data_IF_089202205969
#
_entry.id   IF_089202205969
#
_cell.length_a   1.000
_cell.length_b   1.000
_cell.length_c   1.000
_cell.angle_alpha   90.00
_cell.angle_beta   90.00
_cell.angle_gamma   90.00
#
_symmetry.space_group_name_H-M   'P 1'
#
loop_
_entity.id
_entity.type
_entity.pdbx_description
1 polymer ?
#
# COMPACT_ATOMS: atom_id res chain seq x y z
N UNK A 1 17.14 -19.46 -38.67
CA UNK A 1 16.53 -20.19 -38.32
C UNK A 1 18.12 -21.08 -37.50
N UNK A 2 18.88 -21.38 -38.41
CA UNK A 2 20.03 -22.17 -37.26
C UNK A 2 20.03 -21.99 -36.09
N UNK A 3 20.31 -20.77 -35.91
CA UNK A 3 20.35 -20.17 -34.52
C UNK A 3 19.57 -20.23 -33.20
N UNK A 4 18.93 -20.18 -33.71
CA UNK A 4 17.03 -19.90 -32.99
C UNK A 4 17.48 -21.64 -32.55
N UNK A 5 16.94 -22.64 -33.61
CA UNK A 5 17.34 -24.07 -32.86
C UNK A 5 18.52 -24.38 -31.76
N UNK A 6 19.86 -23.85 -32.51
CA UNK A 6 21.04 -24.39 -31.54
C UNK A 6 20.76 -23.91 -30.20
N UNK A 7 20.24 -22.64 -29.87
CA UNK A 7 20.11 -21.91 -28.63
C UNK A 7 19.17 -22.41 -28.13
N UNK A 8 17.87 -22.96 -28.94
CA UNK A 8 16.98 -23.68 -28.06
C UNK A 8 17.38 -25.05 -27.05
N UNK A 9 18.02 -25.59 -28.22
CA UNK A 9 18.70 -26.87 -27.73
C UNK A 9 20.01 -27.11 -27.03
N UNK A 10 20.65 -26.08 -26.44
CA UNK A 10 21.14 -25.55 -25.37
C UNK A 10 20.44 -25.26 -24.28
N UNK A 11 19.01 -24.43 -24.42
CA UNK A 11 18.50 -24.28 -22.93
C UNK A 11 18.11 -25.27 -22.62
N UNK A 12 17.33 -26.80 -23.88
CA UNK A 12 16.69 -27.79 -23.33
C UNK A 12 18.23 -28.50 -22.42
N UNK A 13 19.11 -28.86 -22.85
CA UNK A 13 20.04 -29.36 -22.34
C UNK A 13 20.28 -28.42 -20.63
N UNK A 14 20.68 -27.49 -20.28
CA UNK A 14 21.27 -26.70 -19.39
C UNK A 14 20.06 -26.60 -18.72
N UNK A 15 18.86 -26.47 -19.42
CA UNK A 15 17.63 -25.86 -18.14
C UNK A 15 17.68 -25.12 -16.85
N UNK A 16 18.09 -23.93 -17.02
CA UNK A 16 18.38 -23.01 -16.51
C UNK A 16 16.95 -22.93 -15.64
N UNK A 17 16.94 -22.57 -13.95
CA UNK A 17 15.64 -21.85 -13.55
C UNK A 17 15.35 -20.42 -13.86
N UNK A 18 16.76 -19.59 -14.30
CA UNK A 18 16.39 -18.01 -14.65
C UNK A 18 17.56 -17.74 -15.85
N UNK A 19 16.94 -17.01 -16.63
CA UNK A 19 17.74 -16.61 -17.68
C UNK A 19 17.92 -14.54 -17.73
N UNK A 20 18.58 -14.48 -17.30
CA UNK A 20 19.08 -12.79 -17.55
C UNK A 20 19.84 -12.29 -18.86
N UNK A 21 18.78 -11.73 -19.59
CA UNK A 21 19.48 -11.36 -21.08
C UNK A 21 19.39 -9.42 -20.97
N UNK A 22 20.18 -8.66 -21.97
CA UNK A 22 19.96 -7.38 -22.61
C UNK A 22 18.52 -7.56 -23.85
N UNK A 23 17.62 -6.77 -23.22
CA UNK A 23 16.51 -6.88 -24.52
C UNK A 23 16.98 -5.58 -25.24
N UNK A 24 17.67 -6.00 -26.52
CA UNK A 24 17.98 -5.20 -27.58
C UNK A 24 17.28 -5.24 -28.59
N UNK A 25 16.22 -4.73 -28.95
CA UNK A 25 15.12 -5.74 -30.09
C UNK A 25 16.11 -4.93 -31.50
N UNK A 26 17.36 -3.82 -31.74
CA UNK A 26 17.78 -3.14 -32.76
C UNK A 26 19.17 -4.59 -32.96
N UNK A 27 19.52 -5.18 -31.75
CA UNK A 27 20.36 -6.33 -32.09
C UNK A 27 20.36 -7.51 -32.51
N UNK A 28 20.45 -8.38 -33.86
CA UNK A 28 19.83 -9.39 -34.32
C UNK A 28 20.07 -10.44 -33.72
N UNK A 29 21.43 -10.82 -32.72
CA UNK A 29 21.66 -11.93 -32.20
C UNK A 29 20.39 -12.20 -30.83
N UNK A 30 20.39 -10.98 -30.55
CA UNK A 30 19.55 -10.70 -28.86
C UNK A 30 18.20 -11.26 -29.75
N UNK A 31 17.55 -10.89 -30.80
CA UNK A 31 16.01 -11.43 -30.99
C UNK A 31 16.31 -12.99 -31.24
N UNK A 32 17.20 -13.25 -31.49
CA UNK A 32 17.29 -14.70 -31.66
C UNK A 32 17.01 -15.68 -30.42
N UNK A 33 18.06 -14.73 -29.61
CA UNK A 33 17.80 -15.41 -27.90
C UNK A 33 16.21 -14.98 -27.36
N UNK A 34 15.22 -13.94 -27.46
CA UNK A 34 14.34 -13.86 -27.21
C UNK A 34 13.43 -15.21 -27.96
N UNK A 35 13.26 -14.79 -29.27
CA UNK A 35 12.98 -16.08 -30.32
C UNK A 35 12.66 -17.69 -29.83
N UNK A 36 13.98 -17.95 -29.12
CA UNK A 36 14.70 -19.28 -28.72
C UNK A 36 13.70 -19.53 -27.07
N UNK A 37 13.49 -18.61 -26.87
CA UNK A 37 12.85 -18.59 -25.07
C UNK A 37 11.71 -18.81 -25.36
N UNK A 38 10.73 -17.89 -26.22
CA UNK A 38 9.40 -18.31 -26.79
C UNK A 38 9.41 -20.35 -27.07
N UNK A 39 10.42 -20.32 -28.18
CA UNK A 39 10.53 -21.75 -28.52
C UNK A 39 10.39 -22.43 -27.12
N UNK A 40 11.80 -22.59 -26.61
CA UNK A 40 11.23 -23.48 -25.46
C UNK A 40 10.23 -23.44 -24.05
N UNK A 41 9.70 -22.08 -24.20
CA UNK A 41 8.77 -21.95 -22.88
C UNK A 41 7.61 -22.66 -23.45
N UNK A 42 7.68 -22.52 -24.74
CA UNK A 42 5.94 -23.59 -25.27
C UNK A 42 6.65 -24.92 -25.46
N UNK A 43 7.82 -25.66 -24.91
CA UNK A 43 7.88 -27.24 -24.39
C UNK A 43 7.97 -27.49 -23.01
N UNK A 44 8.59 -26.31 -22.46
CA UNK A 44 8.55 -26.25 -20.55
C UNK A 44 8.64 -24.74 -20.20
N UNK A 45 7.82 -24.49 -19.12
CA UNK A 45 7.57 -23.14 -19.14
C UNK A 45 8.31 -22.93 -17.75
N UNK A 46 9.24 -23.84 -17.56
CA UNK A 46 9.86 -23.51 -16.33
C UNK A 46 11.06 -22.37 -15.61
N UNK A 47 11.59 -22.21 -17.21
CA UNK A 47 12.51 -20.88 -17.37
C UNK A 47 11.90 -19.78 -16.64
N UNK A 48 12.20 -18.75 -15.62
CA UNK A 48 11.96 -17.20 -15.63
C UNK A 48 13.00 -16.55 -16.57
N UNK A 49 12.21 -15.68 -16.96
CA UNK A 49 12.86 -14.98 -18.18
C UNK A 49 12.99 -13.41 -17.61
N UNK A 50 14.21 -13.07 -17.34
CA UNK A 50 14.46 -11.64 -16.59
C UNK A 50 15.38 -10.68 -18.46
N UNK A 51 14.10 -9.67 -19.26
CA UNK A 51 14.81 -9.25 -19.80
C UNK A 51 14.59 -7.78 -19.84
N UNK A 52 15.70 -7.26 -19.77
CA UNK A 52 16.19 -6.25 -19.38
C UNK A 52 16.67 -5.09 -20.62
N UNK A 53 15.91 -4.06 -20.78
CA UNK A 53 16.24 -2.91 -21.32
C UNK A 53 17.06 -2.11 -21.26
N UNK A 54 18.47 -2.37 -22.53
CA UNK A 54 19.51 -2.09 -22.50
C UNK A 54 19.61 -0.61 -21.92
N UNK A 55 18.90 0.21 -21.87
CA UNK A 55 19.14 1.95 -21.30
C UNK A 55 18.92 1.64 -19.88
N UNK A 56 17.84 0.60 -19.28
CA UNK A 56 17.30 0.53 -17.90
C UNK A 56 18.14 -0.01 -17.16
N UNK A 57 19.19 -1.59 -18.33
CA UNK A 57 20.39 -2.14 -17.41
C UNK A 57 20.67 -1.71 -16.38
N UNK A 58 21.76 -0.08 -16.17
CA UNK A 58 22.37 0.10 -15.25
C UNK A 58 21.65 0.32 -13.86
N UNK A 59 20.39 0.24 -13.90
CA UNK A 59 19.74 0.67 -12.88
C UNK A 59 19.36 -0.85 -12.14
N UNK A 60 20.07 -1.99 -12.23
CA UNK A 60 19.46 -3.29 -12.05
C UNK A 60 20.32 -3.73 -10.89
N UNK A 61 21.30 -3.03 -10.62
CA UNK A 61 22.26 -3.43 -9.32
C UNK A 61 21.66 -4.43 -7.97
N UNK A 62 20.48 -3.79 -7.93
CA UNK A 62 19.48 -4.51 -6.85
C UNK A 62 19.54 -6.05 -6.95
N UNK A 63 19.57 -6.25 -8.29
CA UNK A 63 18.80 -7.73 -8.42
C UNK A 63 19.89 -8.75 -7.71
N UNK A 64 21.14 -8.06 -7.50
CA UNK A 64 22.49 -9.02 -6.97
C UNK A 64 22.03 -9.22 -5.26
N UNK A 65 21.07 -8.72 -5.08
CA UNK A 65 20.74 -9.07 -3.32
C UNK A 65 19.38 -9.84 -3.38
N UNK A 66 18.70 -10.08 -4.58
CA UNK A 66 17.79 -11.20 -4.64
C UNK A 66 18.17 -12.67 -4.67
N UNK A 67 17.57 -13.49 -3.78
CA UNK A 67 17.55 -14.68 -3.70
C UNK A 67 17.06 -15.61 -5.22
N UNK A 68 17.50 -16.75 -5.50
CA UNK A 68 17.42 -17.42 -6.70
C UNK A 68 15.51 -18.02 -6.94
N UNK A 69 15.03 -17.72 -5.89
CA UNK A 69 13.56 -18.26 -5.46
C UNK A 69 12.78 -16.85 -5.90
N UNK A 70 13.50 -15.53 -5.40
CA UNK A 70 12.70 -14.14 -5.65
C UNK A 70 12.91 -13.91 -6.89
N UNK A 71 13.82 -14.12 -8.13
CA UNK A 71 14.40 -14.27 -9.20
C UNK A 71 13.33 -15.30 -10.03
N UNK A 72 13.10 -16.55 -9.65
CA UNK A 72 12.21 -17.41 -10.34
C UNK A 72 11.04 -17.08 -10.19
N UNK A 73 10.52 -15.86 -9.43
CA UNK A 73 9.07 -15.28 -9.56
C UNK A 73 9.15 -14.03 -9.58
N UNK A 74 10.05 -13.17 -10.99
CA UNK A 74 10.03 -12.28 -11.48
C UNK A 74 8.84 -11.64 -12.19
N UNK A 75 8.29 -12.22 -12.40
CA UNK A 75 7.31 -12.29 -13.54
C UNK A 75 5.79 -12.50 -12.33
N UNK A 76 5.62 -13.14 -11.60
CA UNK A 76 5.06 -13.52 -10.62
C UNK A 76 4.05 -12.29 -10.03
N UNK A 77 4.62 -11.16 -8.86
CA UNK A 77 4.18 -10.03 -8.68
C UNK A 77 3.88 -9.11 -9.73
N UNK A 78 2.07 -9.17 -10.03
CA UNK A 78 1.56 -7.61 -10.63
C UNK A 78 1.30 -6.86 -10.01
N UNK A 79 2.40 -5.70 -10.32
CA UNK A 79 1.84 -4.24 -10.08
C UNK A 79 1.45 -3.17 -10.47
N UNK A 80 0.19 -2.92 -10.05
CA UNK A 80 -0.50 -1.75 -10.78
C UNK A 80 -0.43 -0.68 -9.99
N UNK A 81 -0.89 0.61 -10.74
CA UNK A 81 -0.83 1.53 -10.16
C UNK A 81 -2.49 2.08 -10.11
N UNK A 82 -2.91 3.08 -9.04
CA UNK A 82 -4.31 3.50 -8.68
C UNK A 82 -4.10 5.25 -8.33
N UNK A 83 -4.56 5.72 -9.82
CA UNK A 83 -4.22 7.22 -9.35
C UNK A 83 -5.69 7.53 -9.10
N UNK A 84 -5.93 8.39 -8.06
CA UNK A 84 -6.96 9.06 -7.40
C UNK A 84 -6.88 10.69 -7.78
N UNK A 85 -8.05 11.35 -8.22
CA UNK A 85 -7.94 12.74 -8.85
C UNK A 85 -9.82 13.01 -8.61
N UNK A 86 -9.59 14.36 -8.41
CA UNK A 86 -11.04 15.28 -8.75
C UNK A 86 -10.85 16.24 -9.87
N UNK A 87 -10.42 17.77 -9.13
CA UNK A 87 -10.18 18.71 -10.00
C UNK A 87 -8.98 19.53 -9.29
N UNK A 88 -8.09 18.86 -9.90
CA UNK A 88 -6.75 19.54 -9.83
C UNK A 88 -5.42 18.85 -10.97
N UNK A 89 -5.58 19.70 -11.99
CA UNK A 89 -5.44 18.90 -13.45
C UNK A 89 -3.86 19.49 -13.62
N UNK A 90 -3.45 21.04 -12.90
CA UNK A 90 -1.78 20.81 -12.68
C UNK A 90 -1.27 19.96 -11.84
N UNK A 91 -2.03 19.73 -10.57
CA UNK A 91 -1.54 18.91 -9.42
C UNK A 91 -1.36 17.04 -10.32
N UNK A 92 -2.58 16.73 -10.93
CA UNK A 92 -2.38 15.31 -11.88
C UNK A 92 -1.34 15.61 -12.73
N UNK A 93 -1.02 16.60 -13.49
CA UNK A 93 -0.34 16.53 -14.26
C UNK A 93 1.38 16.40 -13.93
N UNK A 94 1.67 16.89 -12.89
CA UNK A 94 3.16 16.70 -12.44
C UNK A 94 3.38 15.27 -11.75
N UNK A 95 2.07 14.54 -11.51
CA UNK A 95 2.10 13.16 -11.19
C UNK A 95 2.00 12.22 -12.11
N UNK A 96 1.68 12.51 -12.95
CA UNK A 96 1.28 11.86 -14.54
C UNK A 96 2.43 11.78 -15.09
N UNK A 97 3.07 13.12 -15.25
CA UNK A 97 4.39 13.23 -15.95
C UNK A 97 5.11 12.33 -15.27
N UNK A 98 5.33 12.30 -13.94
CA UNK A 98 6.82 11.74 -13.03
C UNK A 98 6.62 10.24 -12.86
N UNK A 99 5.18 9.50 -13.19
CA UNK A 99 5.37 8.13 -13.81
C UNK A 99 5.68 7.76 -14.91
N UNK A 100 5.28 8.89 -15.72
CA UNK A 100 5.84 8.16 -17.20
C UNK A 100 7.37 8.50 -17.40
N UNK A 101 8.30 9.44 -16.27
CA UNK A 101 9.54 9.74 -16.45
C UNK A 101 10.20 8.39 -15.59
N UNK A 102 9.48 7.47 -15.22
CA UNK A 102 10.05 6.26 -14.03
C UNK A 102 10.32 5.37 -14.85
N UNK A 103 10.96 3.88 -14.34
CA UNK A 103 11.70 2.70 -14.61
C UNK A 103 11.30 1.50 -14.19
N UNK A 104 10.41 1.24 -15.09
CA UNK A 104 9.87 -0.09 -15.19
C UNK A 104 10.31 -1.60 -15.70
N UNK A 105 11.16 -1.31 -16.00
CA UNK A 105 12.26 -2.56 -16.63
C UNK A 105 11.39 -3.59 -17.34
N UNK A 106 10.45 -3.00 -18.56
CA UNK A 106 9.50 -3.47 -19.20
C UNK A 106 8.49 -4.22 -18.56
N UNK A 107 8.28 -4.26 -17.22
CA UNK A 107 7.17 -4.62 -16.64
C UNK A 107 5.96 -4.25 -17.27
N UNK A 108 4.82 -4.85 -17.90
CA UNK A 108 3.65 -4.92 -17.84
C UNK A 108 2.42 -4.23 -16.79
N UNK A 109 2.75 -2.61 -16.75
CA UNK A 109 2.46 -2.01 -15.25
C UNK A 109 0.71 -1.15 -16.13
N UNK A 110 -0.25 -1.65 -15.13
CA UNK A 110 -1.98 -1.32 -15.64
C UNK A 110 -1.69 -0.30 -14.33
N UNK A 111 -2.02 1.29 -15.21
CA UNK A 111 -2.69 2.61 -14.71
C UNK A 111 -4.12 2.38 -14.74
N UNK A 112 -4.80 2.81 -13.25
CA UNK A 112 -6.03 3.27 -13.80
C UNK A 112 -6.01 4.83 -12.78
N UNK A 113 -7.44 5.28 -13.89
CA UNK A 113 -7.30 6.93 -13.33
C UNK A 113 -8.40 6.62 -12.65
N UNK A 114 -8.64 6.88 -11.28
CA UNK A 114 -10.10 6.98 -10.35
C UNK A 114 -10.40 8.31 -9.83
N UNK A 115 -12.12 8.74 -11.07
CA UNK A 115 -11.86 10.16 -10.94
C UNK A 115 -13.34 10.60 -9.96
N UNK A 116 -13.28 11.22 -9.30
CA UNK A 116 -14.34 11.26 -7.97
C UNK A 116 -15.20 12.14 -8.97
N UNK A 117 -16.25 12.38 -8.28
CA UNK A 117 -17.45 13.15 -8.69
C UNK A 117 -17.32 14.50 -9.04
N UNK A 118 -17.48 15.16 -9.51
CA UNK A 118 -17.62 16.91 -10.23
C UNK A 118 -16.15 17.35 -10.42
N UNK A 119 -15.19 16.38 -10.83
CA UNK A 119 -14.28 16.51 -11.46
C UNK A 119 -14.22 17.88 -12.96
N UNK A 120 -13.30 18.42 -13.11
CA UNK A 120 -13.88 19.71 -14.15
C UNK A 120 -13.56 19.03 -15.38
N UNK A 121 -13.65 19.83 -16.57
CA UNK A 121 -13.57 19.15 -17.85
C UNK A 121 -12.12 19.37 -17.91
N UNK A 122 -11.49 19.62 -17.46
CA UNK A 122 -9.82 19.93 -17.92
C UNK A 122 -9.15 18.96 -17.41
N UNK A 123 -9.24 18.56 -15.71
CA UNK A 123 -8.96 17.06 -15.36
C UNK A 123 -9.27 16.06 -15.95
N UNK A 124 -10.86 16.00 -16.40
CA UNK A 124 -11.18 14.86 -17.51
C UNK A 124 -10.89 14.53 -19.05
N UNK A 125 -10.24 15.66 -19.16
CA UNK A 125 -10.17 15.59 -20.64
C UNK A 125 -8.63 15.32 -21.31
N UNK A 126 -7.79 16.02 -19.83
CA UNK A 126 -6.40 15.34 -19.46
C UNK A 126 -6.19 13.75 -19.46
N UNK A 127 -6.98 13.08 -18.22
CA UNK A 127 -6.91 11.83 -18.43
C UNK A 127 -7.51 11.35 -19.41
N UNK A 128 -8.37 11.65 -20.40
CA UNK A 128 -8.80 10.97 -21.52
C UNK A 128 -7.47 11.13 -22.87
N UNK A 129 -6.99 11.91 -22.39
CA UNK A 129 -5.86 12.29 -23.46
C UNK A 129 -4.29 11.95 -23.34
N UNK A 130 -4.56 11.47 -22.21
CA UNK A 130 -3.42 10.85 -21.22
C UNK A 130 -2.57 9.34 -21.51
N UNK A 131 -1.37 9.36 -22.59
CA UNK A 131 -0.43 8.06 -22.83
C UNK A 131 0.46 7.46 -22.02
N UNK A 132 0.41 6.41 -21.90
CA UNK A 132 0.61 5.57 -20.76
C UNK A 132 1.50 4.32 -21.93
N UNK A 133 2.60 4.58 -22.20
CA UNK A 133 3.33 3.40 -22.61
C UNK A 133 3.62 2.12 -21.99
N UNK A 134 3.59 1.77 -20.52
CA UNK A 134 4.18 0.70 -19.92
C UNK A 134 2.78 -0.08 -19.81
N UNK A 135 1.77 0.11 -20.58
CA UNK A 135 0.66 -1.19 -19.82
C UNK A 135 -0.66 -0.96 -20.31
N UNK A 136 -1.83 -1.22 -19.99
CA UNK A 136 -2.85 -1.10 -20.05
C UNK A 136 -3.39 -0.05 -19.16
N UNK A 137 -4.20 0.91 -19.71
CA UNK A 137 -4.66 2.09 -19.22
C UNK A 137 -6.18 2.28 -19.12
N UNK A 138 -6.89 2.48 -17.53
CA UNK A 138 -8.13 2.37 -17.76
C UNK A 138 -8.81 3.29 -16.93
N UNK A 139 -9.78 3.70 -16.95
CA UNK A 139 -10.48 5.43 -16.17
C UNK A 139 -11.22 4.74 -15.69
N UNK A 140 -11.68 5.10 -14.15
CA UNK A 140 -12.93 4.89 -13.79
C UNK A 140 -13.81 6.22 -12.69
N UNK A 141 -14.88 6.57 -13.58
CA UNK A 141 -15.41 7.95 -13.09
C UNK A 141 -17.01 7.97 -12.59
N UNK A 142 -16.27 8.50 -11.20
CA UNK A 142 -17.85 7.59 -10.10
C UNK A 142 -18.98 8.85 -10.20
N UNK A 143 -19.98 8.34 -10.31
CA UNK A 143 -21.32 8.59 -10.44
C UNK A 143 -21.52 9.69 -9.18
N UNK A 144 -21.86 8.99 -8.19
CA UNK A 144 -22.07 9.55 -6.51
C UNK A 144 -20.43 10.01 -6.10
N UNK A 145 -20.85 10.84 -5.26
CA UNK A 145 -19.27 11.51 -4.87
C UNK A 145 -18.99 10.48 -3.23
N UNK A 146 -17.59 10.03 -3.91
CA UNK A 146 -17.20 9.08 -2.85
C UNK A 146 -16.82 9.74 -1.79
N UNK A 147 -16.06 10.82 -1.49
CA UNK A 147 -15.10 11.17 -0.45
C UNK A 147 -14.20 10.45 0.21
N UNK A 148 -13.36 11.09 0.67
CA UNK A 148 -12.30 10.06 1.44
C UNK A 148 -12.26 8.72 1.39
N UNK A 149 -13.19 8.01 2.09
CA UNK A 149 -13.16 6.42 2.09
C UNK A 149 -13.40 6.10 1.21
N UNK A 150 -14.73 6.40 0.33
CA UNK A 150 -14.84 5.58 -0.54
C UNK A 150 -13.87 5.63 -2.24
N UNK A 151 -13.59 6.83 -2.03
CA UNK A 151 -12.40 7.23 -3.17
C UNK A 151 -11.22 6.68 -2.97
N UNK A 152 -10.50 6.20 -1.94
CA UNK A 152 -9.54 5.67 -1.57
C UNK A 152 -9.58 3.75 -1.42
N UNK A 153 -10.46 3.39 -0.65
CA UNK A 153 -10.96 2.49 -0.48
C UNK A 153 -11.28 1.31 -1.49
N UNK A 154 -12.13 1.69 -2.29
CA UNK A 154 -12.82 1.04 -3.77
C UNK A 154 -11.86 1.86 -5.05
N UNK A 155 -10.66 2.23 -4.72
CA UNK A 155 -9.75 2.40 -5.82
C UNK A 155 -9.18 1.20 -6.37
N UNK A 156 -9.31 0.18 -5.82
CA UNK A 156 -8.25 -0.85 -5.52
C UNK A 156 -8.91 -2.10 -5.01
N UNK A 157 -9.58 -3.40 -5.50
CA UNK A 157 -9.59 -4.43 -5.23
C UNK A 157 -8.77 -5.70 -5.63
N UNK A 158 -8.02 -6.57 -4.99
CA UNK A 158 -6.96 -7.51 -5.49
C UNK A 158 -7.57 -8.48 -5.77
N UNK A 159 -7.21 -9.38 -6.87
CA UNK A 159 -7.77 -10.65 -7.30
C UNK A 159 -7.35 -12.06 -7.13
N UNK A 160 -5.92 -11.78 -6.94
CA UNK A 160 -5.05 -12.57 -5.68
C UNK A 160 -3.94 -11.87 -5.15
N UNK A 161 -3.21 -12.70 -4.58
CA UNK A 161 -1.77 -12.39 -3.16
C UNK A 161 -1.20 -11.90 -3.57
N UNK A 162 -0.61 -12.40 -5.68
CA UNK A 162 0.07 -11.72 -6.36
C UNK A 162 -0.39 -10.24 -7.18
N UNK A 163 -1.36 -9.42 -6.68
CA UNK A 163 -2.17 -8.58 -6.89
C UNK A 163 -1.51 -7.36 -6.49
N UNK A 164 -0.68 -6.77 -6.80
CA UNK A 164 -0.76 -5.61 -5.72
C UNK A 164 -0.61 -4.24 -6.46
N UNK A 165 -0.83 -3.32 -5.66
CA UNK A 165 -1.31 -1.81 -5.68
C UNK A 165 -0.53 -0.40 -5.15
N UNK A 166 -0.31 0.00 -6.07
CA UNK A 166 0.59 1.62 -5.61
C UNK A 166 -0.74 2.50 -5.70
N UNK A 167 -1.09 3.55 -4.39
CA UNK A 167 -1.89 4.22 -4.70
C UNK A 167 -1.37 5.39 -4.42
N UNK A 168 -1.69 6.60 -5.16
CA UNK A 168 -1.43 7.55 -5.59
C UNK A 168 -2.21 8.84 -5.59
N UNK A 169 -2.50 9.62 -4.60
CA UNK A 169 -3.72 11.13 -4.74
C UNK A 169 -2.52 11.95 -5.91
N UNK A 170 -3.92 13.03 -5.93
CA UNK A 170 -3.32 13.92 -7.23
C UNK A 170 -2.04 15.17 -7.36
N UNK A 171 -1.89 14.62 -5.58
CA UNK A 171 -0.80 15.98 -5.04
C UNK A 171 0.47 15.18 -4.72
N UNK A 172 0.49 13.61 -4.89
CA UNK A 172 1.85 13.17 -5.12
C UNK A 172 2.45 13.49 -6.42
N UNK A 173 3.63 13.49 -5.88
CA UNK A 173 4.89 12.96 -7.34
C UNK A 173 6.12 12.27 -6.73
N UNK A 174 6.15 11.24 -7.90
CA UNK A 174 7.26 10.24 -7.78
C UNK A 174 8.44 10.16 -8.39
N UNK A 175 9.68 9.65 -7.56
CA UNK A 175 11.08 9.52 -8.07
C UNK A 175 11.08 8.69 -9.21
N UNK A 176 11.81 8.84 -10.32
CA UNK A 176 11.99 7.66 -11.13
C UNK A 176 12.40 6.25 -10.64
N UNK A 177 12.33 6.01 -9.43
CA UNK A 177 12.99 4.90 -8.77
C UNK A 177 11.76 4.14 -8.05
N UNK A 178 10.64 4.56 -7.99
CA UNK A 178 9.59 4.68 -6.69
C UNK A 178 9.26 2.86 -7.38
N UNK A 179 9.50 2.84 -8.27
CA UNK A 179 8.44 1.14 -8.90
C UNK A 179 9.52 0.19 -8.30
N UNK A 180 11.33 0.75 -8.57
CA UNK A 180 12.04 -0.20 -7.89
C UNK A 180 12.26 -0.48 -6.63
N UNK A 181 11.83 0.87 -6.03
CA UNK A 181 11.76 0.09 -4.34
C UNK A 181 10.68 -0.48 -4.02
N UNK A 182 9.73 -0.73 -4.78
CA UNK A 182 8.28 -1.25 -4.59
C UNK A 182 8.70 -2.93 -4.79
N UNK A 183 9.05 -3.12 -6.58
CA UNK A 183 9.23 -4.48 -6.39
C UNK A 183 10.47 -5.18 -6.20
N UNK A 184 11.55 -4.59 -5.62
CA UNK A 184 12.72 -5.16 -4.87
C UNK A 184 11.81 -5.30 -3.37
N UNK A 185 11.76 -4.78 -2.63
CA UNK A 185 10.66 -5.08 -1.43
C UNK A 185 9.96 -5.92 -1.44
N UNK A 186 9.16 -6.29 -2.72
CA UNK A 186 8.04 -7.54 -2.57
C UNK A 186 9.19 -8.57 -3.24
N UNK A 187 10.39 -8.40 -3.95
CA UNK A 187 10.72 -9.89 -4.25
C UNK A 187 11.67 -10.19 -3.06
N UNK A 188 11.75 -9.06 -2.68
CA UNK A 188 13.15 -9.42 -1.32
C UNK A 188 12.39 -10.30 -0.38
N UNK A 189 11.19 -9.54 0.57
CA UNK A 189 10.53 -9.76 1.19
C UNK A 189 9.30 -11.37 1.21
N UNK A 190 8.28 -11.19 -0.22
CA UNK A 190 7.15 -11.99 -0.37
C UNK A 190 7.67 -13.25 -1.12
N UNK A 191 8.76 -12.99 -2.10
CA UNK A 191 9.14 -13.84 -2.96
C UNK A 191 10.57 -14.88 -2.34
N UNK A 192 11.07 -14.23 -1.62
CA UNK A 192 12.71 -14.59 -1.18
C UNK A 192 12.45 -15.82 0.15
N UNK A 193 13.60 -15.68 0.73
CA UNK A 193 13.86 -16.87 1.69
C UNK A 193 13.18 -16.34 2.82
N UNK A 194 12.63 -14.64 2.88
CA UNK A 194 11.44 -14.30 4.08
C UNK A 194 10.64 -14.38 4.04
N UNK A 195 9.78 -14.85 3.19
CA UNK A 195 8.51 -14.93 3.00
C UNK A 195 7.38 -15.85 3.64
N UNK A 196 8.23 -16.49 4.44
CA UNK A 196 7.65 -16.94 6.40
C UNK A 196 7.53 -15.87 7.05
N UNK A 197 7.91 -14.52 7.01
CA UNK A 197 8.04 -13.98 7.91
C UNK A 197 7.22 -12.80 8.14
N UNK A 198 6.83 -12.69 6.83
CA UNK A 198 5.95 -11.26 6.55
C UNK A 198 4.46 -11.19 6.18
N UNK A 199 3.82 -12.25 7.13
CA UNK A 199 2.42 -12.66 6.86
C UNK A 199 2.04 -10.91 7.75
N UNK A 200 2.89 -10.49 8.39
CA UNK A 200 1.74 -9.14 8.64
C UNK A 200 2.53 -7.85 8.29
N UNK A 201 3.33 -7.93 7.09
CA UNK A 201 3.59 -7.06 6.14
C UNK A 201 2.39 -6.06 5.42
N UNK A 202 2.05 -4.87 5.18
CA UNK A 202 0.65 -4.61 5.02
C UNK A 202 1.13 -3.73 3.92
N UNK A 203 2.35 -3.47 3.11
CA UNK A 203 2.77 -2.75 2.64
C UNK A 203 4.20 -1.94 2.42
N UNK A 204 4.56 -1.28 1.69
CA UNK A 204 5.59 -0.71 1.51
C UNK A 204 5.64 0.94 0.83
N UNK A 205 5.92 1.56 1.80
CA UNK A 205 5.79 3.28 1.97
C UNK A 205 6.64 3.40 0.91
N UNK A 206 5.93 4.57 0.07
CA UNK A 206 7.44 5.49 -1.03
C UNK A 206 7.65 6.79 -0.09
N UNK A 207 7.14 6.84 1.22
CA UNK A 207 7.18 8.47 1.44
C UNK A 207 8.29 8.09 2.77
N UNK A 208 9.14 8.67 3.42
CA UNK A 208 9.91 8.70 4.47
C UNK A 208 9.24 9.26 5.40
N UNK A 209 8.61 9.39 6.11
CA UNK A 209 8.01 10.16 7.40
C UNK A 209 9.09 10.62 8.13
N UNK A 210 8.16 12.29 7.79
CA UNK A 210 9.36 13.51 8.76
C UNK A 210 8.70 13.74 10.09
N UNK A 211 7.04 12.86 10.27
CA UNK A 211 6.32 13.43 11.32
C UNK A 211 5.36 12.12 12.00
N UNK A 212 5.68 12.08 13.01
CA UNK A 212 4.88 11.18 13.66
C UNK A 212 3.18 12.03 14.42
N UNK A 213 2.32 11.64 13.57
CA UNK A 213 0.97 12.51 14.09
C UNK A 213 -0.14 11.42 15.29
N UNK A 214 0.62 10.56 15.77
CA UNK A 214 -0.30 9.24 16.70
C UNK A 214 -0.50 9.87 17.97
N UNK A 215 0.27 10.62 18.40
CA UNK A 215 0.20 11.03 20.07
C UNK A 215 -0.95 11.90 20.22
N UNK A 216 -1.91 11.38 21.47
CA UNK A 216 -3.03 11.76 21.41
C UNK A 216 -2.60 13.74 22.28
N UNK A 217 -1.72 13.23 23.18
CA UNK A 217 -1.60 14.50 24.19
C UNK A 217 -0.92 15.49 23.29
N UNK A 218 -0.07 15.37 22.68
CA UNK A 218 0.83 16.41 21.92
C UNK A 218 0.93 16.48 20.80
N UNK A 219 -0.52 16.12 20.12
CA UNK A 219 -0.10 15.97 18.41
C UNK A 219 0.74 15.37 17.57
N UNK A 220 1.08 16.03 16.53
CA UNK A 220 2.18 16.25 15.56
C UNK A 220 3.02 16.22 16.05
N UNK A 221 4.45 15.53 15.69
CA UNK A 221 5.68 16.15 16.64
C UNK A 221 6.74 15.35 15.13
N UNK A 222 7.57 16.22 15.04
CA UNK A 222 8.63 15.91 14.10
C UNK A 222 9.13 14.07 14.30
N UNK A 223 10.02 13.56 13.58
CA UNK A 223 10.69 12.18 13.92
C UNK A 223 11.28 11.73 12.44
N UNK A 224 12.31 11.65 13.45
CA UNK A 224 13.32 10.76 12.32
C UNK A 224 13.59 9.64 12.88
N UNK A 225 13.97 8.12 12.13
CA UNK A 225 14.24 7.36 12.11
C UNK A 225 15.43 7.14 12.81
N UNK A 226 16.72 7.49 11.69
CA UNK A 226 17.75 7.74 12.10
C UNK A 226 18.24 8.10 13.72
N UNK A 227 17.36 8.95 13.95
CA UNK A 227 17.42 9.72 15.04
C UNK A 227 16.98 8.78 16.39
N UNK A 228 15.55 8.10 16.08
CA UNK A 228 15.71 6.60 16.70
C UNK A 228 16.32 5.61 16.75
N UNK A 229 17.54 5.46 15.73
CA UNK A 229 18.22 4.21 15.47
C UNK A 229 19.33 4.77 16.42
N UNK A 230 19.79 5.54 16.71
CA UNK A 230 21.12 6.37 17.15
C UNK A 230 21.41 5.36 18.41
N UNK A 231 22.48 4.96 18.92
CA UNK A 231 22.98 4.41 19.17
C UNK A 231 22.26 2.55 20.11
N UNK A 232 21.33 2.33 18.47
CA UNK A 232 21.47 1.49 18.92
C UNK A 232 22.12 -0.08 17.90
N UNK A 233 21.85 -1.81 18.17
CA UNK A 233 22.53 -2.44 17.19
C UNK A 233 21.93 -1.83 15.61
N UNK A 234 21.34 -1.50 15.23
CA UNK A 234 20.61 -0.75 13.84
C UNK A 234 21.27 0.58 12.94
N UNK A 235 21.73 0.54 11.91
CA UNK A 235 22.78 1.30 11.44
C UNK A 235 21.22 2.37 11.20
N UNK A 236 21.53 3.50 10.98
CA UNK A 236 20.96 4.54 11.20
C UNK A 236 20.19 5.02 9.64
N UNK A 237 21.03 4.23 8.72
CA UNK A 237 19.87 4.22 7.83
C UNK A 237 19.31 3.37 7.16
N UNK A 238 19.38 2.38 7.85
CA UNK A 238 18.31 0.79 7.84
C UNK A 238 16.85 1.03 7.75
N UNK A 239 16.33 0.90 6.53
CA UNK A 239 14.77 0.97 6.44
C UNK A 239 14.17 0.20 7.59
N UNK A 240 13.07 0.69 8.41
CA UNK A 240 12.24 0.20 9.37
C UNK A 240 10.91 -0.27 8.49
N UNK A 241 10.04 -1.13 9.83
CA UNK A 241 9.00 -1.38 9.76
C UNK A 241 8.31 -0.76 10.90
N UNK A 242 7.08 -0.18 10.51
CA UNK A 242 6.29 0.65 11.57
C UNK A 242 4.50 0.74 11.54
N UNK A 243 4.01 0.37 12.26
CA UNK A 243 3.00 0.25 12.27
C UNK A 243 1.86 1.69 11.90
N UNK A 244 2.60 2.48 11.80
CA UNK A 244 1.85 3.79 11.14
C UNK A 244 1.59 3.63 9.25
N UNK A 245 0.02 3.47 9.25
CA UNK A 245 0.07 3.68 7.45
C UNK A 245 0.38 5.37 7.20
N UNK A 246 0.90 4.78 5.87
CA UNK A 246 1.56 6.01 4.83
C UNK A 246 0.35 6.23 4.33
N UNK A 247 0.06 7.61 3.54
CA UNK A 247 -0.79 8.26 3.17
C UNK A 247 -0.24 8.92 2.08
N UNK A 248 1.04 8.37 1.46
CA UNK A 248 1.69 9.99 0.57
C UNK A 248 2.22 8.92 -0.59
N UNK A 249 1.56 7.89 -0.83
CA UNK A 249 2.24 7.28 -1.89
C UNK A 249 2.71 5.89 -1.41
N UNK A 250 1.79 4.73 -1.65
CA UNK A 250 1.90 3.19 -0.85
C UNK A 250 1.85 2.12 -1.55
N UNK A 251 2.65 0.89 -1.53
CA UNK A 251 2.16 0.35 -1.84
C UNK A 251 1.52 -1.00 -0.92
N UNK A 252 0.09 -1.54 -1.30
CA UNK A 252 -0.54 -2.00 -0.19
C UNK A 252 -0.65 -3.78 -0.56
N UNK A 253 -0.51 -4.87 -0.08
CA UNK A 253 -0.44 -6.24 0.04
C UNK A 253 -2.06 -6.31 0.29
N UNK A 254 -1.98 -7.69 -1.00
CA UNK A 254 -3.52 -8.42 -1.47
C UNK A 254 -4.00 -8.34 -0.23
N UNK A 255 -3.60 -9.24 0.42
CA UNK A 255 -4.57 -9.99 1.55
C UNK A 255 -4.87 -9.53 2.96
N UNK A 256 -4.67 -8.61 3.21
CA UNK A 256 -4.43 -7.37 4.34
C UNK A 256 -5.62 -6.20 3.88
N UNK A 257 -5.50 -5.90 2.00
CA UNK A 257 -6.42 -5.22 1.82
C UNK A 257 -7.62 -5.45 2.13
N UNK A 258 -8.20 -6.89 1.40
CA UNK A 258 -9.08 -7.39 1.30
C UNK A 258 -9.67 -7.64 3.13
N UNK A 259 -8.86 -8.27 3.33
CA UNK A 259 -9.39 -7.85 4.76
C UNK A 259 -9.78 -6.56 5.69
N UNK A 260 -8.90 -5.17 5.29
CA UNK A 260 -9.34 -4.06 5.71
C UNK A 260 -10.57 -3.53 4.82
N UNK A 261 -11.39 -4.20 3.66
CA UNK A 261 -12.32 -4.25 3.22
C UNK A 261 -13.72 -4.63 4.19
N UNK A 262 -13.62 -5.61 4.78
CA UNK A 262 -14.01 -6.48 4.98
C UNK A 262 -14.68 -5.83 6.51
N UNK A 263 -13.19 -5.67 7.36
CA UNK A 263 -12.95 -4.92 8.60
C UNK A 263 -13.83 -3.43 8.37
N UNK A 264 -13.56 -2.61 7.52
CA UNK A 264 -14.13 -1.76 7.18
C UNK A 264 -15.94 -1.32 6.71
N UNK A 265 -16.15 -2.36 6.08
CA UNK A 265 -17.52 -2.72 5.82
C UNK A 265 -18.48 -2.67 7.08
N UNK A 266 -17.82 -3.70 7.94
CA UNK A 266 -18.52 -4.19 9.36
C UNK A 266 -18.65 -3.22 10.06
N UNK A 267 -17.55 -2.55 9.97
CA UNK A 267 -17.06 -1.06 11.09
C UNK A 267 -18.06 0.01 10.89
N UNK A 268 -18.38 0.02 9.38
CA UNK A 268 -19.37 1.01 9.08
C UNK A 268 -20.47 1.00 9.67
N UNK A 269 -21.31 -0.59 8.89
CA UNK A 269 -22.54 -1.06 9.75
C UNK A 269 -23.11 -1.00 10.87
N UNK A 270 -21.73 -1.42 11.75
CA UNK A 270 -21.80 -0.99 13.18
C UNK A 270 -22.34 0.00 13.75
N UNK A 271 -21.18 1.10 13.23
CA UNK A 271 -21.34 2.80 13.56
C UNK A 271 -22.85 2.98 13.03
N UNK A 272 -23.40 2.56 11.50
CA UNK A 272 -24.64 3.07 11.36
C UNK A 272 -26.15 2.09 11.89
N UNK A 273 -25.75 1.29 12.72
CA UNK A 273 -26.86 0.86 13.27
C UNK A 273 -26.58 0.88 14.65
N UNK A 274 -26.33 -0.92 15.21
CA UNK A 274 -26.27 -0.68 16.36
C UNK A 274 -25.22 -0.34 17.23
N UNK A 275 -24.66 -0.31 17.00
CA UNK A 275 -23.02 0.65 17.93
C UNK A 275 -22.52 -0.26 18.66
N UNK A 276 -22.39 -1.47 18.79
CA UNK A 276 -22.11 -2.49 19.71
C UNK A 276 -20.35 -2.53 20.25
N UNK A 277 -19.60 -1.89 19.03
CA UNK A 277 -18.04 -2.02 19.19
C UNK A 277 -17.73 -0.77 19.35
N UNK A 278 -16.91 -0.34 20.88
CA UNK A 278 -16.33 1.13 20.59
C UNK A 278 -14.66 0.51 20.84
N UNK A 279 -14.41 0.96 19.37
CA UNK A 279 -13.12 0.20 19.54
C UNK A 279 -11.47 1.51 19.23
N UNK A 280 -10.95 1.73 20.38
CA UNK A 280 -10.48 3.16 20.63
C UNK A 280 -9.29 2.53 20.70
N UNK A 281 -7.71 2.93 19.91
CA UNK A 281 -6.78 2.38 19.60
C UNK A 281 -5.80 2.77 21.00
N UNK A 282 -5.32 2.45 22.37
CA UNK A 282 -4.63 3.37 23.94
C UNK A 282 -3.78 3.81 23.09
N UNK A 283 -4.04 5.57 23.43
CA UNK A 283 -3.59 6.89 23.36
C UNK A 283 -3.21 7.49 21.95
N UNK A 284 -4.24 6.74 20.74
CA UNK A 284 -3.86 7.12 19.51
C UNK A 284 -4.38 8.34 19.59
N UNK A 285 -4.02 9.35 18.77
CA UNK A 285 -5.07 10.35 17.98
C UNK A 285 -5.63 9.87 16.90
N UNK A 286 -5.68 8.85 16.20
CA UNK A 286 -6.75 8.22 15.32
C UNK A 286 -8.31 8.37 15.93
N UNK A 287 -8.24 8.38 17.22
CA UNK A 287 -9.88 7.89 18.09
C UNK A 287 -10.54 9.47 17.86
N UNK A 288 -9.75 10.39 17.68
CA UNK A 288 -10.53 11.96 17.82
C UNK A 288 -9.95 12.34 16.43
N UNK A 289 -11.04 11.68 15.83
CA UNK A 289 -10.19 11.83 13.93
C UNK A 289 -11.55 11.59 13.48
N UNK A 290 -12.23 12.40 12.20
CA UNK A 290 -13.63 12.07 11.90
C UNK A 290 -13.92 11.27 11.74
N UNK A 291 -14.92 10.62 11.25
CA UNK A 291 -15.78 9.17 10.74
C UNK A 291 -15.41 8.96 9.70
N UNK A 292 -14.85 10.19 8.57
CA UNK A 292 -15.37 10.01 7.47
C UNK A 292 -13.70 9.89 6.73
N UNK A 293 -12.39 9.62 7.84
CA UNK A 293 -11.25 9.24 8.06
C UNK A 293 -11.19 7.61 7.43
N UNK A 294 -11.00 7.25 6.21
CA UNK A 294 -10.50 5.54 6.39
C UNK A 294 -9.25 5.17 7.32
N UNK A 295 -7.85 6.02 7.09
CA UNK A 295 -6.99 5.37 8.27
C UNK A 295 -7.31 5.40 9.06
N UNK A 296 -8.25 6.23 10.01
CA UNK A 296 -8.59 6.15 11.40
C UNK A 296 -8.86 4.39 11.41
N UNK A 297 -9.65 3.76 10.81
CA UNK A 297 -10.63 2.23 10.95
C UNK A 297 -8.96 1.36 10.55
N UNK A 298 -8.45 1.52 9.28
CA UNK A 298 -6.78 0.82 9.22
C UNK A 298 -6.08 1.16 10.24
N UNK A 299 -5.79 1.84 11.34
CA UNK A 299 -5.32 1.75 12.56
C UNK A 299 -5.74 1.02 13.71
N UNK A 300 -7.40 0.87 13.62
CA UNK A 300 -7.78 -0.16 14.26
C UNK A 300 -7.03 -1.53 13.85
N UNK A 301 -7.42 -1.78 12.59
CA UNK A 301 -6.84 -3.03 12.31
C UNK A 301 -5.72 -3.48 12.59
N UNK A 302 -4.56 -2.48 11.70
CA UNK A 302 -3.10 -2.19 12.54
C UNK A 302 -3.19 -2.85 13.57
N UNK A 303 -3.49 -2.18 14.69
CA UNK A 303 -3.27 -2.30 16.06
C UNK A 303 -3.38 -3.93 16.56
N UNK A 304 -4.88 -3.74 16.57
CA UNK A 304 -5.41 -5.81 16.70
C UNK A 304 -4.27 -6.85 15.84
N UNK A 305 -3.94 -6.93 15.01
CA UNK A 305 -3.64 -7.65 14.32
C UNK A 305 -1.52 -7.27 14.23
N UNK A 306 -1.34 -6.03 14.49
CA UNK A 306 0.17 -6.03 14.71
C UNK A 306 0.88 -6.24 13.84
N UNK A 307 0.31 -5.14 12.79
CA UNK A 307 0.81 -5.25 11.09
C UNK A 307 1.82 -4.15 11.10
N UNK A 308 2.46 -4.39 10.26
CA UNK A 308 3.99 -3.78 9.61
C UNK A 308 4.09 -3.08 8.27
N UNK A 309 4.71 -2.03 8.45
CA UNK A 309 4.63 -1.31 7.05
C UNK A 309 6.07 -1.21 7.07
N UNK A 310 6.74 -0.94 5.84
CA UNK A 310 8.66 -1.10 5.22
C UNK A 310 8.24 0.70 4.94
N UNK A 311 9.07 0.75 5.50
CA UNK A 311 9.81 2.24 5.30
C UNK A 311 11.12 2.61 4.88
N UNK A 312 11.24 3.51 3.83
CA UNK A 312 12.80 3.70 3.61
C UNK A 312 13.02 4.48 4.33
N UNK A 313 14.65 5.35 4.65
CA UNK A 313 15.19 5.81 5.56
C UNK A 313 16.80 6.02 5.44
N UNK A 314 16.25 6.78 3.91
CA UNK A 314 17.37 7.38 2.90
C UNK A 314 18.03 9.17 4.22
N UNK A 315 19.05 9.12 3.78
CA UNK A 315 19.51 10.35 4.32
C UNK A 315 19.02 11.80 4.10
N UNK A 316 18.55 12.76 4.57
CA UNK A 316 17.66 13.42 4.53
C UNK A 316 16.68 13.40 3.95
N UNK A 317 15.77 12.70 4.49
CA UNK A 317 14.64 12.03 3.99
C UNK A 317 14.51 11.87 2.60
N UNK A 318 15.64 11.59 1.92
CA UNK A 318 15.27 11.24 0.44
C UNK A 318 14.15 9.96 0.34
N UNK A 319 13.23 10.04 -0.61
CA UNK A 319 12.27 9.55 -0.69
C UNK A 319 11.91 9.03 -1.96
N UNK A 320 10.82 8.06 -2.21
CA UNK A 320 10.31 7.55 -3.37
C UNK A 320 9.13 8.55 -3.92
N UNK A 321 7.99 8.88 -2.84
CA UNK A 321 7.29 10.25 -3.35
C UNK A 321 7.77 11.15 -2.46
N UNK A 322 6.92 12.31 -3.19
CA UNK A 322 6.48 13.58 -1.99
C UNK A 322 5.30 14.10 -1.86
N UNK A 323 4.33 14.81 -0.90
CA UNK A 323 3.62 15.27 -0.88
C UNK A 323 3.31 16.67 -1.35
N UNK A 324 2.87 17.36 -2.18
CA UNK A 324 2.85 19.04 -2.62
C UNK A 324 1.81 19.77 -1.92
N UNK A 325 0.86 18.66 -0.29
CA UNK A 325 0.11 19.54 0.08
C UNK A 325 -0.71 20.49 -0.41
N UNK A 326 -1.07 19.77 -1.24
CA UNK A 326 -2.12 20.71 -2.73
C UNK A 326 -3.48 20.79 -1.95
N UNK A 327 -4.07 22.16 -1.62
CA UNK A 327 -5.46 22.33 -0.91
C UNK A 327 -6.42 21.50 -1.41
N UNK A 328 -6.77 21.04 -0.39
CA UNK A 328 -7.74 19.75 -0.33
C UNK A 328 -8.46 19.52 1.43
N UNK A 329 -9.00 17.61 1.45
CA UNK A 329 -9.70 17.48 2.81
C UNK A 329 -8.85 17.62 3.51
N UNK A 330 -6.98 17.42 3.50
CA UNK A 330 -6.16 16.98 4.13
C UNK A 330 -5.00 18.05 4.75
N UNK A 331 -5.44 19.45 3.83
CA UNK A 331 -4.53 20.61 4.10
C UNK A 331 -5.50 21.88 3.58
N UNK A 332 -4.81 23.29 4.63
CA UNK A 332 -5.95 24.08 5.04
C UNK A 332 -4.90 25.13 3.98
N UNK A 333 -5.56 26.37 4.58
CA UNK A 333 -4.69 27.65 3.29
C UNK A 333 -3.26 28.13 4.04
N UNK A 334 -2.66 27.66 4.76
CA UNK A 334 -1.38 27.86 5.34
C UNK A 334 -0.33 27.52 4.70
N UNK A 335 0.34 27.90 3.79
CA UNK A 335 1.56 28.03 3.32
C UNK A 335 3.26 27.74 3.97
N UNK A 336 2.63 28.17 5.47
CA UNK A 336 3.89 27.63 5.97
C UNK A 336 4.21 26.16 6.19
N UNK A 337 3.42 24.83 6.20
CA UNK A 337 2.76 23.81 6.59
C UNK A 337 3.27 23.12 5.28
N UNK A 338 3.89 23.80 3.80
CA UNK A 338 4.30 22.49 2.80
C UNK A 338 5.17 22.13 2.80
N UNK A 339 6.64 23.00 3.71
CA UNK A 339 7.81 22.39 3.97
C UNK A 339 7.70 20.83 4.71
N UNK A 340 6.95 21.20 5.50
CA UNK A 340 7.12 19.67 6.47
C UNK A 340 6.53 18.34 5.66
N UNK A 341 6.09 18.08 4.45
CA UNK A 341 5.36 17.44 3.76
C UNK A 341 6.63 17.09 2.37
N UNK A 342 6.75 17.87 1.81
CA UNK A 342 7.77 18.23 0.68
C UNK A 342 9.09 17.19 0.84
N UNK A 343 9.18 16.19 0.43
CA UNK A 343 10.87 15.77 0.56
C UNK A 343 11.23 15.62 -0.57
N UNK A 344 12.47 15.60 -0.62
CA UNK A 344 13.52 15.51 -2.14
C UNK A 344 13.35 14.08 -2.26
N UNK A 345 12.98 13.66 -3.70
CA UNK A 345 13.10 12.92 -4.72
C UNK A 345 14.38 12.30 -4.50
N UNK A 346 14.49 10.77 -4.75
CA UNK A 346 15.16 10.21 -5.29
C UNK A 346 15.55 10.89 -6.88
N UNK A 347 16.50 11.63 -7.18
CA UNK A 347 16.66 11.82 -8.66
C UNK A 347 17.68 11.27 -9.67
N UNK A 348 19.02 10.18 -7.92
CA UNK A 348 19.99 9.40 -8.56
C UNK A 348 19.75 7.97 -8.21
N UNK A 349 19.68 6.99 -8.72
CA UNK A 349 19.98 5.87 -8.23
C UNK A 349 20.85 5.34 -7.11
N UNK A 350 20.46 5.54 -5.86
CA UNK A 350 21.35 5.64 -4.56
C UNK A 350 20.45 4.20 -3.91
N UNK A 351 19.49 3.22 -4.57
CA UNK A 351 18.92 2.33 -4.03
C UNK A 351 19.78 1.48 -3.18
N UNK A 352 20.51 0.90 -3.67
CA UNK A 352 21.63 -0.19 -3.34
C UNK A 352 22.42 0.81 -2.24
N UNK A 353 22.97 1.69 -2.96
CA UNK A 353 24.26 2.70 -2.06
C UNK A 353 23.73 3.45 -1.05
N UNK A 354 22.58 3.61 -0.81
CA UNK A 354 21.94 4.56 0.66
C UNK A 354 21.69 3.28 1.10
N UNK A 355 21.74 1.95 1.20
CA UNK A 355 21.17 1.02 2.23
C UNK A 355 22.11 0.61 3.18
N UNK A 356 22.20 -0.22 4.34
CA UNK A 356 23.34 -0.67 4.79
C UNK A 356 23.82 -1.99 3.99
N UNK A 357 24.97 -1.72 4.37
CA UNK A 357 26.00 -2.51 3.28
C UNK A 357 25.29 -2.79 1.98
N UNK A 358 25.26 -1.84 1.28
CA UNK A 358 24.60 -1.52 0.47
C UNK A 358 23.26 -2.82 -0.45
N UNK A 359 22.59 -3.34 0.64
CA UNK A 359 21.45 -4.25 0.59
C UNK A 359 19.94 -4.14 1.07
N UNK A 360 19.00 -4.29 0.76
CA UNK A 360 18.19 -4.58 1.48
C UNK A 360 18.19 -5.70 2.11
N UNK A 361 18.05 -5.15 3.95
CA UNK A 361 18.29 -5.65 5.30
C UNK A 361 17.25 -7.40 4.82
N UNK A 362 17.65 -8.00 5.93
CA UNK A 362 16.74 -9.34 5.73
C UNK A 362 15.68 -9.30 6.98
N UNK A 363 14.70 -9.32 6.98
CA UNK A 363 13.29 -9.08 7.52
C UNK A 363 13.19 -9.23 9.13
N UNK A 364 14.08 -9.64 9.23
CA UNK A 364 14.23 -10.02 10.63
C UNK A 364 15.66 -8.97 11.58
N UNK A 365 16.25 -8.31 10.46
CA UNK A 365 17.28 -7.50 10.63
C UNK A 365 16.94 -6.16 10.26
N UNK A 366 15.18 -5.78 9.98
CA UNK A 366 15.02 -4.59 10.46
C UNK A 366 14.33 -3.86 11.76
N UNK A 367 14.77 -2.86 11.79
CA UNK A 367 13.65 -2.18 13.01
C UNK A 367 12.66 -2.11 13.15
N UNK A 368 11.85 -2.15 14.12
CA UNK A 368 10.66 -2.44 14.28
C UNK A 368 9.65 -1.34 15.06
N UNK A 369 8.77 -0.66 14.99
CA UNK A 369 8.32 0.36 15.36
C UNK A 369 7.30 0.78 15.58
N UNK A 370 6.59 0.90 16.74
CA UNK A 370 5.10 1.30 17.44
C UNK A 370 4.39 2.49 16.42
N UNK A 371 2.99 2.52 16.79
CA UNK A 371 2.85 3.84 16.24
C UNK A 371 3.44 5.28 16.77
N UNK A 372 3.94 5.06 17.80
CA UNK A 372 4.54 6.54 18.87
C UNK A 372 5.67 6.19 18.18
N UNK A 373 6.50 5.90 17.25
CA UNK A 373 7.85 5.60 16.95
C UNK A 373 8.98 5.22 17.85
N UNK A 374 8.57 3.95 18.72
CA UNK A 374 9.75 3.63 19.74
C UNK A 374 9.93 2.32 18.83
N UNK A 375 11.16 1.58 19.46
CA UNK A 375 11.28 0.41 19.12
C UNK A 375 10.42 -0.33 19.90
N UNK A 376 10.41 -1.61 19.20
CA UNK A 376 9.56 -2.39 20.22
C UNK A 376 10.38 -3.85 19.23
N UNK A 377 9.38 -5.14 19.59
CA UNK A 377 9.70 -6.35 19.12
C UNK A 377 8.36 -6.30 18.28
N UNK A 378 8.19 -7.35 17.35
CA UNK A 378 7.31 -7.67 16.55
C UNK A 378 6.46 -8.74 17.82
N UNK A 379 7.14 -9.33 18.40
CA UNK A 379 6.05 -9.97 19.46
C UNK A 379 5.56 -9.23 20.80
N UNK A 380 5.88 -7.89 21.04
CA UNK A 380 5.10 -7.30 21.69
C UNK A 380 4.01 -6.30 20.98
N UNK A 381 4.08 -6.00 19.47
CA UNK A 381 2.63 -5.48 18.96
C UNK A 381 1.76 -6.68 18.68
N UNK A 382 1.81 -7.84 18.53
CA UNK A 382 1.19 -8.72 18.57
C UNK A 382 0.38 -9.44 20.38
N UNK A 383 0.98 -8.92 20.98
CA UNK A 383 0.73 -9.06 22.60
C UNK A 383 -0.05 -7.96 22.68
N UNK A 384 0.38 -6.92 22.05
CA UNK A 384 -0.58 -5.47 22.65
C UNK A 384 -1.99 -6.02 21.85
N UNK A 385 -1.86 -6.02 20.49
CA UNK A 385 -3.35 -6.41 19.65
C UNK A 385 -4.37 -7.18 20.37
N UNK A 386 -3.46 -8.60 20.69
CA UNK A 386 -4.20 -9.83 21.36
C UNK A 386 -4.75 -9.16 22.55
N UNK A 387 -4.33 -8.57 23.61
CA UNK A 387 -4.47 -7.83 24.89
C UNK A 387 -5.98 -7.13 24.13
N UNK A 388 -5.65 -6.18 23.17
CA UNK A 388 -6.70 -5.41 23.05
C UNK A 388 -8.18 -6.23 22.57
N UNK A 389 -7.52 -6.88 21.35
CA UNK A 389 -9.21 -7.94 20.79
C UNK A 389 -9.65 -8.14 21.83
N UNK A 390 -9.07 -9.08 23.33
CA UNK A 390 -9.75 -9.92 24.08
C UNK A 390 -10.56 -8.80 25.10
N UNK A 391 -10.62 -7.94 24.87
CA UNK A 391 -11.36 -6.34 25.85
C UNK A 391 -12.32 -5.80 24.94
N UNK A 392 -12.53 -5.98 23.53
CA UNK A 392 -12.77 -5.26 22.84
C UNK A 392 -14.03 -6.35 21.51
N UNK A 393 -13.94 -7.92 22.23
CA UNK A 393 -14.42 -8.89 21.19
C UNK A 393 -14.63 -10.23 22.18
N UNK A 394 -15.91 -10.88 22.47
CA UNK A 394 -15.85 -12.18 22.96
C UNK A 394 -15.96 -13.11 21.99
N UNK A 395 -15.01 -13.24 20.66
CA UNK A 395 -14.50 -14.18 20.55
C UNK A 395 -12.86 -14.34 20.46
N UNK A 396 -12.25 -15.49 21.49
CA UNK A 396 -10.65 -15.49 21.59
C UNK A 396 -9.81 -14.92 20.93
N UNK A 397 -9.03 -14.47 20.79
CA UNK A 397 -7.92 -14.16 19.92
C UNK A 397 -6.95 -16.00 20.17
N UNK A 398 -7.02 -15.90 18.63
CA UNK A 398 -6.35 -17.67 18.27
C UNK A 398 -5.11 -17.95 18.63
N UNK A 399 -4.68 -18.97 19.34
CA UNK A 399 -3.63 -19.79 20.22
C UNK A 399 -2.46 -19.93 19.19
N UNK A 400 -2.85 -19.83 18.10
CA UNK A 400 -1.71 -20.34 17.12
C UNK A 400 -0.47 -19.31 16.59
N UNK A 401 -1.59 -17.83 16.80
CA UNK A 401 -1.32 -16.69 16.06
C UNK A 401 -1.21 -16.49 14.54
N UNK A 402 -1.89 -17.74 13.63
CA UNK A 402 -2.05 -17.64 12.48
C UNK A 402 -3.07 -16.74 12.13
N UNK A 403 -2.96 -15.91 10.93
CA UNK A 403 -3.44 -15.59 10.59
C UNK A 403 -4.40 -15.72 9.62
N UNK A 404 -6.09 -15.58 9.25
CA UNK A 404 -7.02 -15.86 8.74
C UNK A 404 -6.96 -14.67 7.34
N UNK A 405 -6.61 -13.49 7.96
CA UNK A 405 -7.16 -12.63 7.00
C UNK A 405 -8.94 -12.28 6.97
N UNK A 406 -9.18 -12.60 7.73
CA UNK A 406 -10.84 -12.57 8.11
C UNK A 406 -11.06 -12.25 9.41
N UNK A 407 -11.46 -10.20 9.00
CA UNK A 407 -11.86 -9.60 10.20
C UNK A 407 -13.22 -10.35 11.01
N UNK A 408 -13.53 -11.20 11.07
CA UNK A 408 -14.77 -11.89 11.72
C UNK A 408 -14.05 -12.42 13.06
N UNK A 409 -13.60 -12.84 13.07
CA UNK A 409 -12.83 -13.30 14.38
C UNK A 409 -12.67 -11.97 15.28
N UNK A 410 -12.58 -10.76 14.85
CA UNK A 410 -12.06 -9.53 15.89
C UNK A 410 -13.17 -8.69 16.04
N UNK A 411 -14.73 -9.23 15.12
CA UNK A 411 -15.56 -8.71 15.32
C UNK A 411 -16.76 -9.06 15.99
N UNK A 412 -16.61 -10.28 16.96
CA UNK A 412 -17.53 -10.72 17.58
C UNK A 412 -18.17 -10.48 18.58
N UNK A 413 -19.91 -9.79 18.92
CA UNK A 413 -20.39 -9.29 20.05
C UNK A 413 -21.38 -10.02 20.34
N UNK A 414 -21.72 -9.74 21.46
CA UNK A 414 -23.09 -10.50 22.72
C UNK A 414 -24.03 -9.96 21.66
N UNK A 415 -25.16 -11.29 20.97
CA UNK A 415 -26.09 -10.13 20.71
C UNK A 415 -28.03 -10.29 21.55
N UNK A 416 -27.34 -10.69 22.95
CA UNK A 416 -28.21 -10.50 23.76
C UNK A 416 -28.45 -8.62 24.41
N UNK A 417 -27.57 -7.96 24.21
CA UNK A 417 -27.47 -7.06 24.05
C UNK A 417 -28.42 -5.70 23.13
N UNK A 418 -28.54 -6.57 21.84
CA UNK A 418 -29.86 -5.94 20.80
C UNK A 418 -31.11 -6.43 21.47
N UNK A 419 -31.67 -7.14 22.40
CA UNK A 419 -32.65 -7.99 22.91
C UNK A 419 -33.39 -6.94 23.85
N UNK A 420 -33.04 -6.31 24.41
CA UNK A 420 -33.30 -5.13 25.44
C UNK A 420 -33.90 -4.05 25.25
N UNK A 421 -33.11 -3.32 24.20
CA UNK A 421 -34.25 -2.20 23.26
C UNK A 421 -35.21 -2.49 22.37
N UNK A 422 -35.72 -3.61 22.04
CA UNK A 422 -36.97 -3.51 21.28
C UNK A 422 -37.86 -3.61 22.42
N UNK A 423 -38.43 -3.78 23.87
CA UNK A 423 -39.23 -3.83 24.55
C UNK A 423 -39.75 -2.51 25.37
N UNK A 424 -39.60 -1.83 24.68
CA UNK A 424 -40.03 -0.34 25.42
C UNK A 424 -40.72 0.78 24.29
N UNK A 425 -41.71 0.04 23.50
CA UNK A 425 -42.52 0.49 22.49
C UNK A 425 -44.06 0.08 22.51
N UNK A 426 -44.42 -0.60 23.52
CA UNK A 426 -46.05 -0.83 23.43
C UNK A 426 -47.18 0.59 23.18
N UNK A 427 -47.88 0.62 22.08
CA UNK A 427 -47.84 2.65 21.67
C UNK A 427 -49.66 1.97 22.96
N UNK A 428 -49.95 3.02 23.78
CA UNK A 428 -50.83 2.93 25.08
C UNK A 428 -52.27 4.16 23.42
N UNK A 429 -52.76 2.95 23.28
CA UNK A 429 -54.37 3.47 22.85
C UNK A 429 -54.96 4.41 23.57
N UNK A 430 -54.88 5.80 23.45
CA UNK A 430 -55.96 6.89 23.48
C UNK A 430 -57.07 7.27 22.44
N UNK A 431 -58.02 6.61 22.71
CA UNK A 431 -59.48 7.41 22.26
C UNK A 431 -60.03 8.61 22.35
N UNK A 432 -60.04 9.09 21.33
CA UNK A 432 -60.51 10.87 21.22
C UNK A 432 -62.26 10.94 21.10
N UNK A 433 -62.52 11.46 22.02
CA UNK A 433 -64.07 11.68 22.01
C UNK A 433 -64.13 13.04 21.28
N UNK A 434 -65.31 13.14 20.35
CA UNK A 434 -65.45 14.83 19.62
C UNK A 434 -66.49 15.40 20.49
N UNK A 435 -65.91 16.57 20.07
CA UNK A 435 -66.84 17.69 20.57
C UNK A 435 -66.99 18.93 19.58
N UNK A 436 -68.21 18.76 19.32
CA UNK A 436 -68.69 20.02 18.04
C UNK A 436 -68.49 21.39 18.80
N UNK A 437 -68.68 22.40 18.01
CA UNK A 437 -69.37 23.46 17.70
C UNK A 437 -69.02 25.05 18.19
N UNK A 438 -68.47 25.50 17.55
CA UNK A 438 -69.24 27.13 17.02
C UNK A 438 -68.52 28.40 17.50
N UNK A 439 -68.17 29.15 16.77
CA UNK A 439 -68.60 30.70 16.16
C UNK A 439 -67.00 31.82 16.46
N UNK A 440 -66.60 31.85 15.56
CA UNK A 440 -67.02 33.11 14.33
C UNK A 440 -66.22 33.10 13.47
#
# INVERSE_FOLDING_TARGET
MPVIKEISDILNQIRPDVLIYINDPKNEAIRGVDAALVAVSQINNTITKIALPIDQAKYMTWLTDLSIEALKSWNTPKIQIQVITQNRPRSLSRLMQSLNSSIYFDDNVHLMINIDRKADPITIKYCQTFEWPYGPMNIKYRIQQGGLITAVVESYYPTTNDDYAIILEDDIEVSPFFYIWAKYGILKYRYGNDKNLVSRLYGISLYNTRLNEFNITTGRRPFNAAEVLQDTKYPNNSPYLSQIPCSWGVLFFPEIWREFHDYLNARLEDIAGPNLQQIEVPESRSNIWRKNSWKRYFIELIYLRGYLMLYPNYENFISFSTNHAEKGMHFGFDKLQKGLWLLPLMEEDMISKGLPDNHLPNYKDLPIMDFWGHLVTQKELIRRGRSFHSEISICPPNDSDELTYDPRDLLCVDTSTLSNDVNTNEPTDKKKNPTKKNNN
#
